data_IF_097880473177
#
_entry.id   IF_097880473177
#
_cell.length_a   1.000
_cell.length_b   1.000
_cell.length_c   1.000
_cell.angle_alpha   90.00
_cell.angle_beta   90.00
_cell.angle_gamma   90.00
#
_symmetry.space_group_name_H-M   'P 1'
#
loop_
_entity.id
_entity.type
_entity.pdbx_description
1 polymer ?
#
# COMPACT_ATOMS: atom_id res chain seq x y z
N UNK A 1 -1.17 1.44 13.18
CA UNK A 1 -2.47 1.85 11.80
C UNK A 1 -2.03 1.67 10.67
N UNK A 2 -2.91 0.97 9.27
CA UNK A 2 -2.33 0.63 8.34
C UNK A 2 -1.74 1.89 7.25
N UNK A 3 -2.31 3.05 7.81
CA UNK A 3 -1.13 4.16 7.06
C UNK A 3 0.02 4.57 7.44
N UNK A 4 0.53 4.35 8.65
CA UNK A 4 1.77 4.38 9.20
C UNK A 4 2.66 3.16 8.69
N UNK A 5 2.44 1.61 8.41
CA UNK A 5 2.65 1.09 7.62
C UNK A 5 3.13 1.30 6.53
N UNK A 6 1.49 1.84 5.66
CA UNK A 6 2.22 2.24 4.26
C UNK A 6 3.12 3.26 4.76
N UNK A 7 3.17 4.36 5.49
CA UNK A 7 4.24 5.25 4.94
C UNK A 7 5.70 4.57 5.39
N UNK A 8 5.99 3.80 6.40
CA UNK A 8 7.27 2.88 6.60
C UNK A 8 7.66 2.26 5.39
N UNK A 9 6.61 1.49 4.48
CA UNK A 9 6.98 0.77 3.55
C UNK A 9 7.39 1.63 2.23
N UNK A 10 6.97 2.49 2.22
CA UNK A 10 6.93 3.75 1.34
C UNK A 10 8.49 4.06 1.35
N UNK A 11 8.70 4.60 2.29
CA UNK A 11 9.89 5.56 2.90
C UNK A 11 11.03 3.92 2.85
N UNK A 12 10.52 2.74 2.92
CA UNK A 12 11.58 1.48 3.05
C UNK A 12 12.23 1.69 1.24
N UNK A 13 10.88 1.76 0.27
CA UNK A 13 11.34 1.33 -0.68
C UNK A 13 11.82 2.44 -1.46
N UNK A 14 11.60 3.70 -0.85
CA UNK A 14 12.67 4.78 -1.81
C UNK A 14 13.85 4.65 -1.32
N UNK A 15 14.35 4.08 -0.28
CA UNK A 15 15.80 3.89 0.44
C UNK A 15 16.35 2.37 -0.04
N UNK A 16 15.16 1.77 -0.69
CA UNK A 16 16.14 0.58 -1.45
C UNK A 16 17.14 0.74 -2.15
N UNK A 17 18.11 -0.10 -2.25
CA UNK A 17 19.18 -0.36 -2.99
C UNK A 17 19.54 -1.04 -4.49
N UNK A 18 18.19 -2.33 -4.59
CA UNK A 18 17.92 -2.76 -5.32
C UNK A 18 16.14 -2.57 -6.32
N UNK A 19 16.46 -2.89 -7.42
CA UNK A 19 15.20 -3.12 -7.89
C UNK A 19 14.09 -4.30 -7.14
N UNK A 20 14.77 -5.14 -6.75
CA UNK A 20 13.88 -6.20 -6.35
C UNK A 20 13.67 -5.87 -4.93
N UNK A 21 14.02 -5.28 -3.91
CA UNK A 21 13.51 -4.67 -2.48
C UNK A 21 12.60 -3.93 -3.14
N UNK A 22 12.62 -3.29 -4.13
CA UNK A 22 11.75 -1.76 -4.22
C UNK A 22 10.75 -2.57 -4.84
N UNK A 23 10.40 -3.71 -5.53
CA UNK A 23 9.48 -4.54 -5.61
C UNK A 23 8.66 -5.43 -4.99
N UNK A 24 9.51 -5.69 -3.72
CA UNK A 24 8.89 -6.62 -2.78
C UNK A 24 8.24 -5.66 -1.97
N UNK A 25 9.19 -4.53 -1.39
CA UNK A 25 8.20 -3.53 -0.47
C UNK A 25 7.29 -3.02 -0.88
N UNK A 26 7.07 -2.30 -2.58
CA UNK A 26 5.83 -2.07 -3.22
C UNK A 26 4.56 -2.93 -3.38
N UNK A 27 4.82 -4.09 -3.18
CA UNK A 27 4.00 -5.04 -3.57
C UNK A 27 3.26 -5.31 -1.73
N UNK A 28 3.89 -5.29 -0.79
CA UNK A 28 3.58 -5.22 0.44
C UNK A 28 2.74 -3.79 0.72
N UNK A 29 2.87 -2.65 0.44
CA UNK A 29 2.60 -1.22 0.03
C UNK A 29 0.86 -1.44 -0.62
N UNK A 30 1.68 -1.92 -1.59
CA UNK A 30 0.21 -2.37 -2.53
C UNK A 30 -0.96 -2.83 -2.09
N UNK A 31 -0.94 -4.06 -1.14
CA UNK A 31 -1.56 -4.84 -0.12
C UNK A 31 -2.35 -3.75 0.72
N UNK A 32 -1.53 -3.37 1.30
CA UNK A 32 -2.11 -2.27 2.36
C UNK A 32 -3.54 -1.63 1.74
N UNK A 33 -2.67 -1.08 0.35
CA UNK A 33 -3.98 0.06 -0.39
C UNK A 33 -5.12 -1.16 -1.09
N UNK A 34 -4.74 -1.97 -1.11
CA UNK A 34 -5.60 -2.96 -1.68
C UNK A 34 -6.84 -2.96 -0.70
N UNK A 35 -6.54 -3.84 0.59
CA UNK A 35 -6.94 -3.59 2.00
C UNK A 35 -7.98 -2.49 2.29
N UNK A 36 -7.49 -1.65 2.23
CA UNK A 36 -7.87 0.03 2.67
C UNK A 36 -9.16 0.42 1.34
N UNK A 37 -8.60 0.11 0.12
CA UNK A 37 -9.70 0.54 -0.86
C UNK A 37 -10.35 -0.35 -1.19
N UNK A 38 -10.49 -1.60 -0.75
CA UNK A 38 -12.19 -2.70 -0.50
C UNK A 38 -13.17 -1.88 0.03
N UNK A 39 -12.79 -1.21 1.36
CA UNK A 39 -13.95 -1.14 2.34
C UNK A 39 -14.38 0.37 1.78
N UNK A 40 -13.20 1.44 0.99
CA UNK A 40 -13.87 2.24 -0.07
C UNK A 40 -14.41 1.93 -1.38
N UNK A 41 -14.09 1.26 -1.83
CA UNK A 41 -14.84 0.57 -2.95
C UNK A 41 -16.23 0.06 -2.37
N UNK A 42 -16.55 -0.51 -1.41
CA UNK A 42 -17.99 -0.81 -1.22
C UNK A 42 -19.14 -0.21 -0.71
N UNK A 43 -17.89 1.37 -0.27
CA UNK A 43 -18.86 2.59 0.27
C UNK A 43 -19.10 3.11 -1.16
N UNK A 44 -18.44 3.56 -2.14
CA UNK A 44 -18.34 4.28 -3.67
C UNK A 44 -19.41 3.08 -4.02
N UNK A 45 -19.70 1.92 -4.04
CA UNK A 45 -20.66 0.92 -5.09
C UNK A 45 -22.01 1.49 -4.21
N UNK A 46 -22.35 1.66 -2.99
CA UNK A 46 -23.20 1.94 -2.18
C UNK A 46 -23.74 3.58 -2.43
N UNK A 47 -22.72 4.42 -2.74
CA UNK A 47 -22.74 5.84 -3.00
C UNK A 47 -23.23 5.90 -4.19
N UNK A 48 -22.63 5.03 -5.37
CA UNK A 48 -23.68 5.15 -6.94
C UNK A 48 -24.88 4.61 -7.20
#
# INVERSE_FOLDING_TARGET
TPEEKFILLMEAAYAAPDKETYHALMQQADRILKENQVAMDHLNSEAA
#
